data_IF_419821087132
#
_entry.id   IF_419821087132
#
_cell.length_a   1.000
_cell.length_b   1.000
_cell.length_c   1.000
_cell.angle_alpha   90.00
_cell.angle_beta   90.00
_cell.angle_gamma   90.00
#
_symmetry.space_group_name_H-M   'P 1'
#
loop_
_entity.id
_entity.type
_entity.pdbx_description
1 polymer ?
#
# COMPACT_ATOMS: atom_id res chain seq x y z
N UNK A 1 9.38 -6.66 -13.50
CA UNK A 1 9.57 -5.52 -12.82
C UNK A 1 8.95 -5.15 -11.89
N UNK A 2 8.84 -4.83 -10.57
CA UNK A 2 7.60 -4.46 -9.82
C UNK A 2 6.69 -3.56 -9.98
N UNK A 3 7.39 -2.07 -10.74
CA UNK A 3 6.83 -0.87 -11.05
C UNK A 3 5.55 -1.52 -12.18
N UNK A 4 5.85 -2.69 -12.84
CA UNK A 4 4.59 -3.00 -13.61
C UNK A 4 3.57 -3.66 -13.18
N UNK A 5 4.15 -4.10 -12.06
CA UNK A 5 2.82 -5.06 -11.08
C UNK A 5 2.38 -3.93 -10.22
N UNK A 6 2.61 -2.64 -9.98
CA UNK A 6 1.93 -1.59 -9.50
C UNK A 6 1.16 -0.66 -10.10
N UNK A 7 1.72 -0.69 -11.85
CA UNK A 7 0.84 -0.31 -12.60
C UNK A 7 -0.50 -1.32 -12.84
N UNK A 8 -0.36 -2.74 -12.91
CA UNK A 8 -1.85 -4.04 -13.01
C UNK A 8 -2.88 -3.80 -11.66
N UNK A 9 -1.75 -3.42 -10.17
CA UNK A 9 -2.69 -3.09 -9.18
C UNK A 9 -3.74 -2.23 -9.71
N UNK A 10 -3.03 -0.94 -10.44
CA UNK A 10 -3.83 0.30 -10.19
C UNK A 10 -5.15 0.35 -11.47
N UNK A 11 -4.90 -1.00 -12.61
CA UNK A 11 -5.52 -0.90 -13.59
C UNK A 11 -6.61 -1.55 -13.09
N UNK A 12 -6.46 -2.85 -11.66
CA UNK A 12 -7.62 -3.45 -11.20
C UNK A 12 -8.28 -2.75 -11.29
N UNK A 13 -8.02 -1.93 -9.63
CA UNK A 13 -8.24 -1.07 -9.11
C UNK A 13 -9.73 -0.50 -9.78
N UNK A 14 -9.20 0.48 -10.70
CA UNK A 14 -9.64 1.33 -12.15
C UNK A 14 -11.34 0.21 -12.36
N UNK A 15 -10.78 -0.69 -12.99
CA UNK A 15 -11.78 -1.75 -13.54
C UNK A 15 -13.12 -2.44 -12.53
N UNK A 16 -12.50 -2.58 -11.44
CA UNK A 16 -13.68 -3.30 -10.43
C UNK A 16 -14.35 -1.85 -9.58
N UNK A 17 -13.77 -0.31 -9.47
CA UNK A 17 -14.19 0.30 -8.90
C UNK A 17 -14.94 1.13 -9.68
N UNK A 18 -15.17 0.69 -11.33
CA UNK A 18 -16.06 1.12 -12.89
C UNK A 18 -17.07 0.28 -12.88
N UNK A 19 -16.68 -1.29 -12.19
CA UNK A 19 -17.47 -1.99 -12.88
C UNK A 19 -18.48 -2.11 -11.74
N UNK A 20 -18.18 -2.12 -10.25
CA UNK A 20 -19.25 -2.25 -9.07
C UNK A 20 -19.65 -1.09 -8.38
N UNK A 21 -19.23 -0.14 -8.75
CA UNK A 21 -19.37 1.52 -8.11
C UNK A 21 -18.35 1.77 -7.13
N UNK A 22 -17.70 2.83 -6.85
CA UNK A 22 -17.00 3.21 -5.73
C UNK A 22 -17.62 2.54 -4.37
N UNK A 23 -18.88 3.46 -3.78
CA UNK A 23 -19.16 3.06 -2.60
C UNK A 23 -19.48 1.65 -2.64
N UNK A 24 -20.01 0.66 -3.58
CA UNK A 24 -20.03 -1.06 -3.23
C UNK A 24 -18.88 -1.67 -3.28
N UNK A 25 -18.05 -1.55 -3.31
CA UNK A 25 -16.68 -2.01 -3.43
C UNK A 25 -16.06 -2.81 -1.94
N UNK A 26 -16.87 -1.63 -1.02
CA UNK A 26 -15.98 -1.81 0.45
C UNK A 26 -16.84 -2.63 1.15
N UNK A 27 -17.37 -3.53 1.01
CA UNK A 27 -18.24 -5.00 1.78
C UNK A 27 -18.20 -5.35 3.15
N UNK A 28 -16.94 -4.95 3.54
CA UNK A 28 -16.99 -4.84 5.22
C UNK A 28 -17.46 -4.10 6.20
N UNK A 29 -18.05 -4.61 6.98
CA UNK A 29 -19.25 -4.09 7.68
C UNK A 29 -19.03 -2.73 8.49
N UNK A 30 -18.08 -1.77 8.36
CA UNK A 30 -17.43 -0.98 9.41
C UNK A 30 -17.09 0.54 8.63
N UNK A 31 -17.11 0.25 7.41
CA UNK A 31 -16.57 1.32 6.36
C UNK A 31 -17.89 2.04 5.45
N UNK A 32 -19.20 1.47 5.94
CA UNK A 32 -20.59 1.58 5.07
C UNK A 32 -20.95 3.29 5.49
N UNK A 33 -20.40 3.79 6.37
CA UNK A 33 -20.69 5.44 6.56
C UNK A 33 -19.77 6.07 5.67
N UNK A 34 -18.75 5.92 5.09
CA UNK A 34 -18.09 6.92 3.64
C UNK A 34 -18.78 6.77 2.61
N UNK A 35 -19.49 7.80 2.29
CA UNK A 35 -19.62 8.23 0.65
C UNK A 35 -18.53 8.75 0.17
N UNK A 36 -17.93 8.48 -1.04
CA UNK A 36 -17.16 9.01 -1.97
C UNK A 36 -17.93 9.54 -2.88
N UNK A 37 -17.53 10.76 -3.40
CA UNK A 37 -17.82 11.65 -4.22
C UNK A 37 -16.99 12.33 -4.74
N UNK A 38 -16.99 13.58 -5.54
CA UNK A 38 -16.34 14.64 -5.56
C UNK A 38 -15.73 15.51 -4.81
N UNK A 39 -16.65 15.87 -3.54
CA UNK A 39 -16.27 16.54 -2.83
C UNK A 39 -15.13 15.66 -1.86
N UNK A 40 -15.77 14.32 -1.51
CA UNK A 40 -14.94 13.41 -0.84
C UNK A 40 -14.56 12.03 -1.53
N UNK A 41 -13.42 12.68 -2.68
CA UNK A 41 -12.76 11.60 -3.67
C UNK A 41 -12.25 10.45 -3.03
N UNK A 42 -12.67 8.96 -3.22
CA UNK A 42 -11.21 8.13 -3.25
C UNK A 42 -9.59 8.35 -3.20
N UNK A 43 -8.92 8.35 -1.76
CA UNK A 43 -7.36 8.77 -2.00
C UNK A 43 -6.75 7.09 -1.99
N UNK A 44 -6.07 7.42 -2.95
CA UNK A 44 -5.06 6.30 -3.24
C UNK A 44 -3.64 6.67 -2.65
N UNK A 45 -2.33 5.95 -2.26
CA UNK A 45 -1.49 6.47 -2.05
C UNK A 45 -0.53 4.84 -2.69
N UNK A 46 0.62 5.68 -3.62
CA UNK A 46 1.51 4.66 -3.77
C UNK A 46 3.14 5.34 -3.44
N UNK A 47 4.16 4.51 -2.40
CA UNK A 47 5.08 4.76 -2.10
C UNK A 47 6.08 4.38 -1.85
N UNK A 48 7.15 4.50 -2.84
CA UNK A 48 8.33 3.80 -3.08
C UNK A 48 9.13 4.50 -2.19
N UNK A 49 10.07 2.88 -1.82
CA UNK A 49 11.33 3.33 -0.74
C UNK A 49 12.58 3.98 -1.99
N UNK A 50 12.36 4.21 -3.39
CA UNK A 50 13.44 4.12 -4.22
C UNK A 50 13.26 5.20 -4.92
N UNK A 51 13.90 6.28 -5.45
CA UNK A 51 13.60 7.21 -6.11
C UNK A 51 13.85 6.50 -7.98
N UNK A 52 14.31 5.56 -8.02
CA UNK A 52 14.76 4.71 -9.54
C UNK A 52 12.83 4.50 -9.97
N UNK A 53 12.45 3.54 -8.75
CA UNK A 53 11.22 2.84 -8.97
C UNK A 53 10.07 3.97 -8.93
N UNK A 54 10.21 4.98 -8.40
CA UNK A 54 9.54 6.27 -8.29
C UNK A 54 9.05 6.91 -9.55
N UNK A 55 10.78 7.33 -10.20
CA UNK A 55 10.72 7.72 -11.48
C UNK A 55 9.86 6.24 -12.71
N UNK A 56 10.26 5.27 -12.28
CA UNK A 56 9.68 4.35 -13.61
C UNK A 56 8.32 4.29 -13.34
N UNK A 57 8.05 3.88 -11.94
CA UNK A 57 6.46 4.19 -12.02
C UNK A 57 5.68 5.73 -12.58
N UNK A 58 5.99 6.93 -12.32
CA UNK A 58 5.80 8.04 -13.10
C UNK A 58 5.36 7.54 -14.61
N UNK A 59 6.93 7.41 -15.18
CA UNK A 59 7.12 6.69 -16.86
C UNK A 59 5.67 6.21 -17.18
N UNK A 60 5.22 5.19 -16.45
CA UNK A 60 4.46 4.08 -16.75
C UNK A 60 3.25 4.48 -16.73
N UNK A 61 2.91 5.34 -15.35
CA UNK A 61 1.48 6.09 -15.09
C UNK A 61 0.81 6.84 -16.11
N UNK A 62 1.90 7.60 -16.70
CA UNK A 62 1.67 8.69 -17.69
C UNK A 62 1.23 8.29 -19.21
N UNK A 63 1.34 7.05 -19.42
CA UNK A 63 1.13 6.45 -20.38
C UNK A 63 -0.35 5.39 -20.45
N UNK A 64 -1.16 5.46 -19.29
CA UNK A 64 -2.33 4.91 -18.86
C UNK A 64 -3.68 6.05 -19.56
N UNK A 65 -4.33 5.22 -20.15
CA UNK A 65 -5.73 5.41 -21.22
C UNK A 65 -6.78 6.24 -19.45
N UNK A 66 -6.75 5.37 -18.75
CA UNK A 66 -8.02 5.75 -17.71
C UNK A 66 -7.09 7.07 -16.53
N UNK A 67 -5.84 7.44 -16.56
CA UNK A 67 -5.43 8.40 -15.62
C UNK A 67 -4.87 9.48 -16.61
N UNK A 68 -5.71 10.64 -15.48
CA UNK A 68 -5.22 12.06 -15.86
C UNK A 68 -4.53 12.55 -14.77
N UNK A 69 -3.41 13.17 -15.20
CA UNK A 69 -2.44 14.04 -14.46
C UNK A 69 -3.01 15.26 -14.14
N UNK A 70 -2.98 15.63 -12.53
CA UNK A 70 -3.29 17.12 -11.69
C UNK A 70 -2.44 17.91 -12.05
N UNK A 71 -1.12 17.49 -10.87
CA UNK A 71 -0.16 18.82 -10.87
C UNK A 71 0.87 17.79 -10.18
N UNK A 72 2.05 17.93 -10.15
CA UNK A 72 3.21 17.45 -10.11
C UNK A 72 2.97 15.97 -9.99
N UNK A 73 3.06 14.93 -8.90
CA UNK A 73 2.96 13.56 -8.62
C UNK A 73 1.83 13.09 -8.42
N UNK A 74 0.78 14.47 -8.39
CA UNK A 74 -0.46 13.64 -8.42
C UNK A 74 -1.45 13.73 -9.34
N UNK A 75 -2.27 12.56 -9.46
CA UNK A 75 -3.45 11.71 -10.53
C UNK A 75 -4.76 11.47 -10.26
N UNK A 76 -5.51 11.64 -11.33
CA UNK A 76 -7.13 11.00 -11.02
C UNK A 76 -7.71 9.90 -12.08
N UNK A 77 -7.60 8.84 -11.73
CA UNK A 77 -8.95 8.27 -12.41
C UNK A 77 -10.06 8.86 -13.37
N UNK A 78 -10.06 8.48 -14.40
CA UNK A 78 -10.92 9.51 -15.60
C UNK A 78 -12.05 8.58 -14.93
N UNK A 79 -12.71 9.67 -15.21
CA UNK A 79 -14.53 9.25 -14.84
C UNK A 79 -14.94 8.39 -13.83
N UNK A 80 -14.06 8.52 -12.73
CA UNK A 80 -13.74 8.53 -11.23
C UNK A 80 -13.75 9.24 -10.20
N UNK A 81 -14.74 9.25 -8.50
CA UNK A 81 -13.92 10.21 -8.28
C UNK A 81 -12.96 9.49 -6.78
N UNK A 82 -11.89 9.36 -8.10
CA UNK A 82 -10.31 9.00 -7.37
C UNK A 82 -8.88 9.19 -7.34
N UNK A 83 -8.77 9.99 -6.35
CA UNK A 83 -7.08 10.69 -6.30
C UNK A 83 -5.82 10.02 -6.03
N UNK A 84 -5.04 9.99 -6.92
CA UNK A 84 -3.97 8.91 -6.29
C UNK A 84 -2.90 9.93 -6.41
N UNK A 85 -1.69 9.47 -5.51
CA UNK A 85 -0.75 10.53 -5.40
C UNK A 85 0.20 9.13 -5.07
N UNK A 86 1.60 9.94 -6.07
CA UNK A 86 2.60 8.72 -5.97
C UNK A 86 3.88 9.70 -5.15
N UNK A 87 4.43 8.86 -4.73
CA UNK A 87 5.79 9.75 -3.89
C UNK A 87 6.90 8.75 -3.32
N UNK A 88 8.33 9.01 -3.01
CA UNK A 88 8.91 8.64 -1.96
C UNK A 88 8.45 8.42 -0.80
N UNK A 89 8.95 7.69 -0.04
CA UNK A 89 8.50 7.78 1.34
C UNK A 89 8.69 9.15 2.37
N UNK A 90 9.82 9.26 2.12
CA UNK A 90 10.26 10.71 2.56
C UNK A 90 9.31 11.82 2.88
N UNK A 91 9.23 12.20 0.77
CA UNK A 91 8.49 12.79 1.02
C UNK A 91 6.91 12.87 0.48
N UNK A 92 6.35 11.82 1.18
CA UNK A 92 5.13 11.48 0.95
C UNK A 92 4.74 11.91 2.31
N UNK A 93 4.79 13.69 2.14
CA UNK A 93 3.65 14.28 3.05
C UNK A 93 2.85 14.66 3.16
N UNK A 94 2.13 14.83 4.09
CA UNK A 94 0.26 14.39 4.37
C UNK A 94 -0.55 13.40 5.22
N UNK A 95 -2.19 13.69 5.06
CA UNK A 95 -2.89 12.65 5.70
C UNK A 95 -2.74 11.19 5.42
N UNK A 96 -3.34 10.60 6.26
CA UNK A 96 -3.64 8.64 5.38
C UNK A 96 -4.70 8.83 4.26
N UNK A 97 -4.08 7.97 3.36
CA UNK A 97 -4.90 7.34 2.12
C UNK A 97 -5.96 6.31 2.04
N UNK A 98 -6.97 5.97 1.75
CA UNK A 98 -7.88 5.15 2.12
C UNK A 98 -7.38 3.79 1.53
N UNK A 99 -6.47 3.56 0.36
CA UNK A 99 -5.67 2.84 -0.25
C UNK A 99 -4.28 3.23 -0.26
N UNK A 100 -3.85 2.49 0.11
CA UNK A 100 -1.36 2.42 0.15
C UNK A 100 -1.17 1.16 -0.91
N UNK A 101 -0.29 1.48 -1.48
CA UNK A 101 0.24 0.62 -2.46
C UNK A 101 1.88 0.80 -2.51
N UNK A 102 2.75 -0.57 -1.88
CA UNK A 102 3.82 0.17 -1.37
C UNK A 102 4.55 -1.25 -2.15
N UNK A 103 5.56 -1.10 -3.05
CA UNK A 103 6.39 -1.55 -3.73
C UNK A 103 7.78 -2.13 -3.12
N UNK A 104 8.43 -3.22 -2.85
CA UNK A 104 8.95 -3.51 -2.25
C UNK A 104 10.60 -3.38 -3.15
N UNK A 105 10.83 -3.59 -4.25
CA UNK A 105 12.02 -3.32 -5.50
C UNK A 105 12.68 -4.34 -5.21
N UNK A 106 12.96 -4.95 -3.88
CA UNK A 106 14.43 -5.90 -3.86
C UNK A 106 14.50 -6.91 -4.16
N UNK A 107 15.51 -7.66 -5.33
CA UNK A 107 15.45 -8.83 -5.61
C UNK A 107 17.26 -8.37 -6.29
N UNK A 108 17.87 -9.17 -5.53
CA UNK A 108 19.04 -9.01 -5.63
C UNK A 108 19.84 -10.47 -4.72
N UNK A 109 21.12 -10.65 -6.13
CA UNK A 109 21.97 -12.43 -5.56
C UNK A 109 22.43 -11.84 -4.05
N UNK A 110 22.80 -10.80 -3.63
CA UNK A 110 23.01 -11.31 -2.31
C UNK A 110 22.34 -10.57 -0.76
N UNK A 111 20.81 -10.97 -1.07
CA UNK A 111 19.72 -10.78 -0.54
C UNK A 111 19.72 -9.38 0.32
N UNK A 112 20.14 -8.09 0.02
CA UNK A 112 20.17 -7.17 0.61
C UNK A 112 19.14 -5.98 0.24
N UNK A 113 18.74 -5.97 1.68
CA UNK A 113 17.23 -4.99 1.94
C UNK A 113 17.25 -3.09 1.88
N UNK A 114 18.04 -3.11 1.80
CA UNK A 114 18.76 -1.65 1.99
C UNK A 114 18.21 -1.03 2.75
N UNK A 115 17.44 0.35 1.59
CA UNK A 115 16.71 1.08 2.60
C UNK A 115 15.45 0.94 3.25
N UNK A 116 14.84 -0.70 2.97
CA UNK A 116 13.82 -1.06 3.89
C UNK A 116 14.49 -1.56 5.06
N UNK A 117 16.00 -1.58 5.50
CA UNK A 117 16.28 -1.69 6.98
C UNK A 117 15.75 -0.66 8.01
N UNK A 118 15.00 0.41 7.36
CA UNK A 118 14.67 1.68 8.15
C UNK A 118 13.08 1.21 8.55
N UNK A 119 13.06 0.79 9.90
CA UNK A 119 12.13 0.72 10.54
C UNK A 119 11.09 1.70 10.45
N UNK A 120 12.13 3.02 11.09
CA UNK A 120 10.84 4.18 11.05
C UNK A 120 10.63 4.69 9.62
N UNK A 121 10.88 4.28 8.54
CA UNK A 121 10.63 4.39 6.92
C UNK A 121 9.40 3.53 6.61
N UNK A 122 9.58 1.97 7.67
CA UNK A 122 8.45 1.18 7.13
C UNK A 122 7.37 1.31 7.94
N UNK A 123 7.45 2.04 9.34
CA UNK A 123 6.30 1.94 9.92
C UNK A 123 5.31 3.85 9.47
N UNK A 124 6.33 4.30 9.09
CA UNK A 124 5.55 5.43 7.97
C UNK A 124 5.26 5.32 7.06
N UNK A 125 5.72 4.12 5.76
CA UNK A 125 4.63 4.09 4.50
C UNK A 125 3.53 3.11 5.18
N UNK A 126 3.56 1.92 6.22
CA UNK A 126 2.51 1.27 6.32
C UNK A 126 1.36 2.23 6.87
N UNK A 127 1.65 2.57 7.86
CA UNK A 127 0.53 3.78 8.78
C UNK A 127 -0.48 4.92 8.14
N UNK A 128 0.34 4.88 6.78
CA UNK A 128 -0.68 5.62 5.96
C UNK A 128 -1.77 4.73 5.15
N UNK A 129 -2.26 4.07 5.41
CA UNK A 129 -3.40 2.84 4.75
C UNK A 129 -4.68 3.22 6.19
N UNK A 130 -5.54 3.82 5.32
CA UNK A 130 -7.15 3.60 6.56
C UNK A 130 -7.76 2.84 6.72
N UNK A 131 -7.64 1.89 5.47
CA UNK A 131 -8.49 0.67 4.75
C UNK A 131 -7.90 -0.37 4.74
N UNK A 132 -6.92 -0.12 3.32
CA UNK A 132 -6.67 -1.54 2.44
C UNK A 132 -4.95 -0.62 2.26
N UNK A 133 -4.69 -1.70 2.56
CA UNK A 133 -2.83 -1.96 2.44
C UNK A 133 -2.08 -2.67 1.32
N UNK A 134 -2.05 -2.79 0.24
CA UNK A 134 -1.05 -3.60 -0.99
C UNK A 134 0.08 -3.18 -0.73
N UNK A 135 1.14 -4.45 -0.87
CA UNK A 135 2.48 -4.46 -0.54
C UNK A 135 2.90 -5.52 -1.59
N UNK A 136 3.38 -4.96 -2.59
CA UNK A 136 4.26 -6.06 -3.92
C UNK A 136 5.80 -5.93 -3.79
N UNK A 137 6.19 -7.58 -3.38
CA UNK A 137 7.44 -8.01 -3.74
C UNK A 137 7.77 -9.29 -4.35
N UNK A 138 8.95 -9.12 -4.42
CA UNK A 138 9.32 -10.66 -5.33
C UNK A 138 9.29 -11.79 -3.36
N UNK A 139 8.16 -12.65 -3.69
CA UNK A 139 7.95 -13.60 -2.41
C UNK A 139 9.23 -14.26 -2.24
N UNK A 140 9.96 -15.21 -3.16
CA UNK A 140 11.57 -16.03 -3.23
C UNK A 140 12.24 -15.22 -2.43
N UNK A 141 12.85 -13.81 -2.40
CA UNK A 141 13.30 -13.07 -2.11
C UNK A 141 13.05 -12.81 -0.53
N UNK A 142 11.97 -12.37 -0.13
CA UNK A 142 11.41 -12.26 1.31
C UNK A 142 11.51 -13.36 1.87
N UNK A 143 11.07 -14.44 1.56
CA UNK A 143 11.06 -15.90 2.06
C UNK A 143 12.39 -16.68 2.51
N UNK A 144 13.31 -15.93 1.25
CA UNK A 144 15.04 -16.60 1.95
C UNK A 144 15.30 -15.56 2.49
N UNK A 145 14.54 -14.50 3.20
CA UNK A 145 15.39 -13.19 3.94
C UNK A 145 14.51 -13.52 5.42
N UNK A 146 14.30 -14.52 5.73
CA UNK A 146 13.46 -14.81 7.04
C UNK A 146 14.72 -15.34 7.82
N UNK A 147 15.73 -16.65 7.07
CA UNK A 147 16.46 -16.90 7.73
C UNK A 147 18.22 -15.96 8.39
N UNK A 148 18.02 -14.80 8.08
CA UNK A 148 18.81 -13.77 8.13
C UNK A 148 18.46 -12.77 9.10
N UNK A 149 17.43 -12.39 9.38
CA UNK A 149 17.08 -11.79 10.80
C UNK A 149 15.43 -11.27 11.13
N UNK A 150 15.14 -12.56 12.04
CA UNK A 150 13.70 -12.30 12.04
C UNK A 150 13.01 -11.01 12.52
N UNK A 151 13.63 -10.26 13.27
CA UNK A 151 12.84 -9.33 13.52
C UNK A 151 12.65 -7.98 12.90
N UNK A 152 13.49 -7.98 11.65
CA UNK A 152 13.09 -6.82 10.57
C UNK A 152 11.46 -7.00 10.73
N UNK A 153 11.06 -5.61 10.24
CA UNK A 153 9.65 -5.12 10.16
C UNK A 153 8.74 -6.19 8.91
N UNK A 154 9.46 -6.00 8.14
CA UNK A 154 9.26 -6.63 6.53
C UNK A 154 8.68 -8.25 6.89
N UNK A 155 9.82 -9.07 7.69
CA UNK A 155 9.73 -10.47 7.86
C UNK A 155 8.33 -10.38 8.94
N UNK A 156 8.54 -10.01 9.66
CA UNK A 156 6.89 -9.76 10.67
C UNK A 156 5.78 -9.64 9.78
N UNK A 157 5.93 -8.59 9.42
CA UNK A 157 4.62 -8.55 8.31
C UNK A 157 4.01 -9.78 7.43
N UNK A 158 5.27 -9.91 6.36
CA UNK A 158 5.23 -11.88 5.64
C UNK A 158 4.90 -12.76 6.39
N UNK A 159 5.27 -12.57 7.79
CA UNK A 159 4.92 -14.04 8.93
C UNK A 159 3.36 -13.87 9.53
N UNK A 160 2.89 -12.18 9.46
CA UNK A 160 1.73 -12.07 9.85
C UNK A 160 0.41 -12.13 8.72
N UNK A 161 0.96 -11.79 7.46
CA UNK A 161 0.10 -12.17 6.11
C UNK A 161 0.17 -13.60 5.67
N UNK A 162 0.88 -14.67 6.07
CA UNK A 162 0.82 -16.03 5.78
C UNK A 162 -0.19 -16.45 6.54
N UNK A 163 0.30 -16.06 8.35
CA UNK A 163 -0.55 -16.52 8.98
C UNK A 163 -2.07 -16.22 8.78
N UNK A 164 -2.66 -14.67 8.25
CA UNK A 164 -3.94 -14.83 8.61
C UNK A 164 -4.41 -14.96 6.84
N UNK A 165 -3.55 -15.70 5.68
CA UNK A 165 -3.55 -15.75 4.38
C UNK A 165 -3.95 -15.12 3.69
N UNK A 166 -3.46 -13.48 4.01
CA UNK A 166 -3.14 -12.70 3.11
C UNK A 166 -2.27 -12.32 2.31
N UNK A 167 -1.37 -13.33 1.95
CA UNK A 167 -0.87 -12.81 1.09
C UNK A 167 -1.37 -13.77 -0.88
N UNK A 168 -1.04 -12.60 -1.86
CA UNK A 168 -1.46 -13.13 -3.34
C UNK A 168 -0.36 -13.39 -3.67
N UNK A 169 -0.10 -14.78 -3.98
CA UNK A 169 1.09 -14.87 -4.90
C UNK A 169 0.43 -14.88 -6.36
N UNK A 170 0.85 -13.69 -7.08
CA UNK A 170 0.49 -13.12 -8.52
C UNK A 170 0.97 -13.67 -9.56
N UNK A 171 -0.29 -15.04 -9.70
CA UNK A 171 -0.75 -15.09 -11.31
C UNK A 171 -1.63 -14.23 -11.42
N UNK A 172 -1.27 -13.17 -12.56
CA UNK A 172 -2.30 -11.82 -12.59
C UNK A 172 -3.73 -12.09 -13.08
N UNK A 173 -4.73 -12.53 -12.28
CA UNK A 173 -5.98 -12.60 -12.40
C UNK A 173 -6.94 -12.01 -11.43
N UNK A 174 -8.41 -11.76 -11.61
CA UNK A 174 -9.17 -11.38 -10.84
C UNK A 174 -9.58 -11.42 -9.57
N UNK A 175 -8.95 -12.22 -8.36
CA UNK A 175 -8.46 -12.43 -7.43
C UNK A 175 -7.84 -11.42 -6.21
N UNK A 176 -6.85 -10.28 -6.97
CA UNK A 176 -6.37 -9.70 -6.23
C UNK A 176 -6.94 -8.24 -5.17
N UNK A 177 -8.40 -8.66 -5.50
CA UNK A 177 -9.67 -7.43 -5.04
C UNK A 177 -10.02 -7.85 -3.71
N UNK A 178 -10.22 -9.46 -3.56
CA UNK A 178 -11.04 -10.24 -2.56
C UNK A 178 -9.69 -10.70 -1.90
N UNK A 179 -8.71 -10.29 -1.38
CA UNK A 179 -7.28 -10.39 -0.38
C UNK A 179 -6.73 -9.50 -0.10
N UNK A 180 -7.26 -8.11 0.39
CA UNK A 180 -6.57 -6.91 0.57
C UNK A 180 -6.44 -7.38 2.01
N UNK A 181 -5.40 -6.87 2.26
CA UNK A 181 -5.24 -6.39 3.79
C UNK A 181 -5.96 -5.32 4.43
N UNK A 182 -7.05 -5.56 5.51
CA UNK A 182 -7.52 -4.93 6.24
C UNK A 182 -6.15 -4.08 6.81
N UNK A 183 -5.94 -2.63 7.06
CA UNK A 183 -4.71 -1.87 7.60
C UNK A 183 -4.79 -2.01 9.05
N UNK A 184 -6.14 -1.71 9.83
CA UNK A 184 -6.62 -1.78 11.21
C UNK A 184 -6.12 -3.13 11.91
N UNK A 185 -6.46 -4.50 11.21
CA UNK A 185 -6.06 -5.52 11.62
C UNK A 185 -4.80 -5.89 11.55
N UNK A 186 -3.87 -5.52 11.06
CA UNK A 186 -2.58 -5.71 10.47
C UNK A 186 -1.98 -4.59 11.52
N UNK A 187 -2.15 -3.41 11.79
CA UNK A 187 -1.72 -2.74 13.45
C UNK A 187 -1.97 -3.26 14.46
N UNK A 188 -3.16 -3.91 14.77
CA UNK A 188 -3.32 -4.83 15.79
C UNK A 188 -2.24 -6.01 16.68
N UNK A 189 -1.74 -6.56 15.57
CA UNK A 189 -0.72 -7.53 15.59
C UNK A 189 0.45 -6.83 14.92
N UNK A 190 0.78 -6.18 14.74
CA UNK A 190 2.63 -5.42 14.26
C UNK A 190 2.50 -5.40 15.65
N UNK A 191 1.73 -4.46 16.23
CA UNK A 191 2.91 -3.65 17.78
C UNK A 191 3.11 -5.21 18.66
N UNK A 192 4.51 -4.91 18.86
CA UNK A 192 4.86 -5.90 20.05
C UNK A 192 3.98 -5.18 21.93
N UNK A 193 3.36 -6.16 22.37
CA UNK A 193 3.17 -5.97 23.54
C UNK A 193 3.21 -4.90 24.63
N UNK A 194 4.89 -4.58 24.62
CA UNK A 194 5.39 -3.35 25.18
C UNK A 194 4.86 -2.23 24.28
N UNK A 195 4.70 -2.18 23.38
CA UNK A 195 4.51 -0.54 22.65
C UNK A 195 3.05 -0.67 22.59
N UNK A 196 1.69 -1.26 23.54
CA UNK A 196 0.70 -1.56 23.46
C UNK A 196 0.80 -0.54 24.97
N UNK A 197 1.70 -0.85 25.94
CA UNK A 197 1.18 0.15 26.97
C UNK A 197 2.29 1.57 26.97
N UNK A 198 2.69 2.04 26.16
CA UNK A 198 3.61 3.53 25.79
C UNK A 198 3.15 3.94 24.50
N UNK A 199 1.96 4.70 24.66
CA UNK A 199 2.14 6.18 23.80
C UNK A 199 2.26 6.32 22.84
N UNK A 200 1.64 5.37 22.00
CA UNK A 200 1.82 5.41 20.62
C UNK A 200 0.30 5.63 20.08
N UNK A 201 -0.41 4.99 20.38
CA UNK A 201 -2.38 5.28 20.23
C UNK A 201 -2.93 6.42 20.52
N UNK A 202 -2.47 6.85 21.76
CA UNK A 202 -2.90 7.57 21.91
C UNK A 202 -2.30 9.27 22.08
N UNK A 203 -0.80 9.42 21.62
CA UNK A 203 -0.83 10.65 21.21
C UNK A 203 -0.82 11.21 19.83
N UNK A 204 -1.29 9.82 18.54
CA UNK A 204 -1.82 9.76 17.39
C UNK A 204 -3.48 10.86 17.16
N UNK A 205 -4.07 10.68 18.39
CA UNK A 205 -5.41 11.51 18.67
C UNK A 205 -5.47 12.47 19.12
N UNK A 206 -4.10 13.07 20.10
CA UNK A 206 -4.22 14.38 20.73
C UNK A 206 -3.82 15.59 19.37
N UNK A 207 -2.88 15.33 18.26
CA UNK A 207 -2.58 15.87 17.38
C UNK A 207 -3.10 16.23 15.94
N UNK A 208 -4.78 16.02 16.43
CA UNK A 208 -5.57 17.07 15.06
C UNK A 208 -5.65 18.63 15.22
#
# INVERSE_FOLDING_TARGET
MESQLVIQVLKQIYETLKADGINNCWKYKKVKDVIYNEENPLTIGVISFYAAQFKDIIRRIKNLNFIQREHGSFYKFKDLDVNIQISIVDRFQGREKDIIIIPLTRSNKFRNIGFLKSRQRANVAFSRAKHNLFIIGNHDFYEKLRYINENEPYIKLIKYCKKNKLLLTLNPTKEIIDNVIDSRHFFKGFLSREEKENKVYEKFQEHL
#
